data_IF_569321589678
#
_entry.id   IF_569321589678
#
_cell.length_a   1.000
_cell.length_b   1.000
_cell.length_c   1.000
_cell.angle_alpha   90.00
_cell.angle_beta   90.00
_cell.angle_gamma   90.00
#
_symmetry.space_group_name_H-M   'P 1'
#
loop_
_entity.id
_entity.type
_entity.pdbx_description
1 polymer ?
#
# COMPACT_ATOMS: atom_id res chain seq x y z
N UNK A 1 -15.04 -5.81 -2.60
CA UNK A 1 -13.77 -5.91 -1.51
C UNK A 1 -12.98 -6.45 -2.53
N UNK A 2 -12.15 -5.77 -3.45
CA UNK A 2 -11.30 -6.21 -4.71
C UNK A 2 -9.67 -5.97 -3.71
N UNK A 3 -8.91 -7.02 -3.95
CA UNK A 3 -7.83 -7.06 -3.68
C UNK A 3 -6.78 -6.21 -4.83
N UNK A 4 -5.95 -5.12 -3.94
CA UNK A 4 -4.86 -4.37 -4.76
C UNK A 4 -3.48 -4.48 -4.46
N UNK A 5 -2.54 -4.68 -5.10
CA UNK A 5 -1.24 -4.31 -4.89
C UNK A 5 -0.74 -3.14 -5.29
N UNK A 6 -0.56 -2.51 -3.90
CA UNK A 6 0.37 -1.25 -4.60
C UNK A 6 1.73 -1.43 -4.17
N UNK A 7 2.48 -0.55 -4.93
CA UNK A 7 4.06 -0.84 -5.06
C UNK A 7 4.29 0.71 -5.17
N UNK A 8 5.35 0.85 -4.04
CA UNK A 8 5.60 2.03 -4.19
C UNK A 8 7.32 1.74 -4.25
N UNK A 9 7.83 3.03 -5.28
CA UNK A 9 9.11 2.83 -5.87
C UNK A 9 9.86 4.23 -5.68
N UNK A 10 10.88 4.28 -4.42
CA UNK A 10 11.07 5.59 -4.45
C UNK A 10 12.82 5.64 -4.33
N UNK A 11 13.22 6.78 -5.08
CA UNK A 11 14.64 7.43 -5.04
C UNK A 11 15.28 7.41 -3.37
N UNK A 12 16.49 7.00 -3.34
CA UNK A 12 16.98 7.49 -1.58
C UNK A 12 17.38 8.68 -0.95
N UNK A 13 17.12 9.96 -1.64
CA UNK A 13 16.46 10.94 -0.95
C UNK A 13 15.06 11.14 -0.41
N UNK A 14 14.29 10.26 -1.01
CA UNK A 14 12.96 10.22 -0.64
C UNK A 14 12.50 9.16 0.26
N UNK A 15 13.66 8.93 0.91
CA UNK A 15 13.49 7.45 1.72
C UNK A 15 13.00 7.58 2.82
N UNK A 16 13.30 8.36 3.63
CA UNK A 16 12.43 9.25 4.79
C UNK A 16 11.07 9.40 4.75
N UNK A 17 11.06 10.03 3.53
CA UNK A 17 9.47 10.87 3.30
C UNK A 17 8.37 9.27 3.27
N UNK A 18 9.24 8.97 2.79
CA UNK A 18 8.25 7.39 2.27
C UNK A 18 8.02 6.42 3.64
N UNK A 19 9.42 6.37 4.20
CA UNK A 19 9.27 5.45 5.69
C UNK A 19 8.33 6.53 6.73
N UNK A 20 8.28 7.76 6.41
CA UNK A 20 6.57 8.37 6.94
C UNK A 20 5.39 7.89 6.87
N UNK A 21 5.70 8.14 5.54
CA UNK A 21 4.42 7.77 4.83
C UNK A 21 3.75 6.19 5.46
N UNK A 22 4.34 5.26 5.02
CA UNK A 22 4.49 3.73 5.15
C UNK A 22 3.94 4.06 6.85
N UNK A 23 4.54 4.67 8.13
CA UNK A 23 4.58 4.51 9.26
C UNK A 23 3.17 5.17 9.58
N UNK A 24 2.67 6.22 8.93
CA UNK A 24 1.28 6.65 9.29
C UNK A 24 0.36 6.12 8.83
N UNK A 25 0.37 5.15 7.14
CA UNK A 25 -0.94 4.23 6.97
C UNK A 25 -0.76 2.98 8.23
N UNK A 26 0.36 2.58 8.57
CA UNK A 26 0.29 1.08 9.49
C UNK A 26 -0.15 1.81 11.02
N UNK A 27 -0.42 2.90 11.52
CA UNK A 27 -0.44 3.61 12.30
C UNK A 27 -2.16 3.86 12.15
N UNK A 28 -2.69 4.35 10.82
CA UNK A 28 -3.79 4.46 10.72
C UNK A 28 -4.90 2.98 10.56
N UNK A 29 -4.07 1.75 10.25
CA UNK A 29 -4.61 0.50 9.91
C UNK A 29 -4.38 -0.16 11.52
N UNK A 30 -3.60 0.00 12.12
CA UNK A 30 -3.57 -0.41 13.51
C UNK A 30 -4.64 0.50 14.55
N UNK A 31 -4.64 1.97 14.00
CA UNK A 31 -5.99 2.38 14.83
C UNK A 31 -7.77 2.23 14.63
N UNK A 32 -7.56 1.44 13.42
CA UNK A 32 -8.78 1.60 12.44
C UNK A 32 -9.22 2.51 11.98
N UNK A 33 -8.27 3.73 11.82
CA UNK A 33 -8.23 5.12 11.68
C UNK A 33 -8.28 5.25 10.22
N UNK A 34 -7.82 3.76 9.29
CA UNK A 34 -8.02 3.79 7.79
C UNK A 34 -9.92 4.08 7.51
N UNK A 35 -9.84 4.88 5.81
CA UNK A 35 -10.76 5.42 5.39
C UNK A 35 -11.68 3.93 5.36
N UNK A 36 -13.16 4.32 5.76
CA UNK A 36 -13.83 3.04 5.20
C UNK A 36 -13.89 2.43 3.95
N UNK A 37 -13.84 1.34 4.18
CA UNK A 37 -13.26 0.38 2.37
C UNK A 37 -11.71 0.40 2.29
N UNK A 38 -11.08 0.78 3.08
CA UNK A 38 -9.69 0.57 2.81
C UNK A 38 -9.06 -0.45 4.37
N UNK A 39 -8.38 -1.88 3.78
CA UNK A 39 -7.77 -2.86 5.19
C UNK A 39 -6.88 -2.88 4.46
N UNK A 40 -5.47 -2.44 5.19
CA UNK A 40 -4.20 -3.33 4.76
C UNK A 40 -3.98 -4.38 5.30
N UNK A 41 -4.00 -5.49 4.40
CA UNK A 41 -3.68 -6.96 4.66
C UNK A 41 -2.18 -7.40 4.96
N UNK A 42 -1.48 -6.87 3.88
CA UNK A 42 0.47 -6.92 4.12
C UNK A 42 0.98 -5.85 3.18
N UNK A 43 2.46 -5.54 4.05
CA UNK A 43 3.16 -4.63 4.25
C UNK A 43 4.31 -5.28 4.04
N UNK A 44 4.99 -5.02 2.97
CA UNK A 44 6.36 -5.84 2.56
C UNK A 44 7.26 -4.24 1.94
N UNK A 45 8.83 -4.52 2.70
CA UNK A 45 9.25 -2.91 2.89
C UNK A 45 10.51 -4.19 2.04
N UNK A 46 11.28 -3.57 1.27
CA UNK A 46 12.33 -4.13 -0.21
C UNK A 46 13.50 -3.20 0.43
N UNK A 47 13.98 -2.83 1.98
CA UNK A 47 15.09 -2.38 2.26
C UNK A 47 16.47 -2.11 1.13
N UNK A 48 16.16 -2.96 0.52
CA UNK A 48 17.57 -2.95 -0.40
C UNK A 48 17.62 -2.79 -1.94
N UNK A 49 15.69 -2.31 -2.60
CA UNK A 49 15.72 -2.13 -3.53
C UNK A 49 14.98 -0.89 -3.30
N UNK A 50 14.99 0.09 -2.54
CA UNK A 50 13.98 1.21 -2.24
C UNK A 50 12.49 0.95 -2.82
N UNK A 51 11.47 -0.01 -2.72
CA UNK A 51 10.62 -0.50 -2.60
C UNK A 51 9.80 -0.70 -1.19
N UNK A 52 8.18 -0.64 -1.92
CA UNK A 52 7.41 -1.26 -0.77
C UNK A 52 6.63 -1.57 -1.27
N UNK A 53 5.57 -3.28 -0.84
CA UNK A 53 4.65 -3.55 -1.90
C UNK A 53 3.64 -3.63 -0.77
N UNK A 54 2.65 -2.95 -0.79
CA UNK A 54 1.19 -2.96 0.35
C UNK A 54 0.28 -3.90 -0.73
N UNK A 55 0.00 -4.74 -0.14
CA UNK A 55 -1.46 -5.46 -0.04
C UNK A 55 -2.74 -4.56 0.78
N UNK A 56 -3.31 -4.14 -0.01
CA UNK A 56 -5.16 -3.83 0.24
C UNK A 56 -6.27 -4.65 0.12
N UNK A 57 -7.07 -4.86 0.66
CA UNK A 57 -8.40 -5.04 0.53
C UNK A 57 -9.43 -3.82 0.15
N UNK A 58 -9.78 -3.79 -0.42
CA UNK A 58 -10.28 -2.18 -0.57
C UNK A 58 -11.86 -2.35 -1.14
N UNK A 59 -12.47 -1.13 -0.68
CA UNK A 59 -13.92 -1.57 -2.02
C UNK A 59 -13.84 -1.52 -3.30
N UNK A 60 -12.80 0.05 -3.77
CA UNK A 60 -12.57 0.44 -4.79
C UNK A 60 -11.59 0.68 -5.70
N UNK A 61 -10.77 0.53 -6.07
CA UNK A 61 -9.54 1.19 -6.65
C UNK A 61 -9.56 2.47 -6.46
N UNK A 62 -10.44 3.21 -7.22
CA UNK A 62 -10.74 4.87 -6.89
C UNK A 62 -10.15 5.18 -5.70
N UNK A 63 -10.57 4.53 -4.78
CA UNK A 63 -11.09 5.29 -2.92
C UNK A 63 -9.34 5.30 -2.60
N UNK A 64 -8.67 4.11 -2.70
CA UNK A 64 -7.42 3.98 -2.69
C UNK A 64 -6.08 5.15 -3.84
N UNK A 65 -6.44 4.85 -5.00
CA UNK A 65 -5.87 5.93 -6.06
C UNK A 65 -6.18 7.93 -5.25
N UNK A 66 -7.26 7.85 -4.84
CA UNK A 66 -8.12 8.82 -4.06
C UNK A 66 -6.94 9.39 -2.67
N UNK A 67 -7.03 8.89 -1.88
CA UNK A 67 -6.12 8.56 -0.58
C UNK A 67 -4.77 8.58 -1.18
N UNK A 68 -4.19 8.25 -1.92
CA UNK A 68 -3.19 8.42 -2.49
C UNK A 68 -2.58 9.57 -2.66
N UNK A 69 -3.44 10.25 -3.98
CA UNK A 69 -3.28 11.49 -4.46
C UNK A 69 -3.16 12.47 -3.36
N UNK A 70 -3.97 12.58 -2.07
CA UNK A 70 -4.18 13.59 -1.04
C UNK A 70 -2.95 13.36 -0.68
N UNK A 71 -2.58 12.61 -0.59
CA UNK A 71 -0.97 12.83 0.57
C UNK A 71 0.30 12.98 -0.49
N UNK A 72 0.01 13.57 -2.26
CA UNK A 72 0.86 14.38 -2.80
C UNK A 72 2.26 13.65 -3.00
N UNK A 73 2.29 12.23 -3.07
CA UNK A 73 3.43 11.30 -3.04
C UNK A 73 4.70 12.16 -3.91
N UNK A 74 5.75 11.98 -4.09
CA UNK A 74 6.81 12.63 -4.89
C UNK A 74 7.51 11.55 -5.58
N UNK A 75 7.54 10.10 -5.45
CA UNK A 75 7.57 8.50 -5.79
C UNK A 75 6.72 8.32 -6.23
N UNK A 76 6.92 7.13 -7.58
CA UNK A 76 6.54 6.28 -8.01
C UNK A 76 5.80 5.10 -7.24
N UNK A 77 4.75 5.59 -7.72
CA UNK A 77 2.83 4.23 -7.71
C UNK A 77 2.55 3.76 -8.63
N UNK A 78 2.66 2.60 -8.24
CA UNK A 78 1.73 1.85 -9.11
C UNK A 78 0.77 0.91 -8.42
N UNK A 79 -0.34 0.89 -8.16
CA UNK A 79 -2.28 -0.37 -8.06
C UNK A 79 -2.38 -0.57 -8.75
N UNK A 80 -2.42 -1.89 -9.04
CA UNK A 80 -2.61 -3.14 -9.90
C UNK A 80 -3.77 -3.82 -8.69
N UNK A 81 -5.29 -3.82 -9.64
CA UNK A 81 -6.57 -5.08 -8.85
C UNK A 81 -5.52 -6.40 -9.22
N UNK A 82 -5.33 -7.32 -8.01
CA UNK A 82 -4.71 -8.42 -8.29
C UNK A 82 -5.83 -9.76 -8.18
N UNK A 83 -5.60 -10.56 -8.46
CA UNK A 83 -6.50 -11.70 -8.17
C UNK A 83 -6.10 -12.92 -7.52
N UNK A 84 -5.83 -13.30 -6.24
CA UNK A 84 -4.79 -14.12 -5.70
C UNK A 84 -5.13 -16.04 -6.43
N UNK A 85 -4.46 -16.13 -6.73
CA UNK A 85 -4.78 -17.18 -8.10
C UNK A 85 -4.21 -18.75 -7.04
N UNK A 86 -3.46 -18.62 -6.02
CA UNK A 86 -2.49 -19.19 -5.57
C UNK A 86 -2.12 -18.67 -4.02
N UNK A 87 -2.79 -20.19 -2.90
CA UNK A 87 -2.70 -19.54 -1.75
C UNK A 87 -1.97 -21.11 -0.68
N UNK A 88 -0.40 -21.08 -0.31
CA UNK A 88 0.16 -22.20 0.19
C UNK A 88 -1.12 -22.79 1.28
N UNK A 89 -0.98 -23.64 1.26
CA UNK A 89 -2.28 -24.37 2.51
C UNK A 89 -3.43 -24.91 1.55
N UNK A 90 -3.37 -25.04 0.34
CA UNK A 90 -4.75 -25.44 -0.92
C UNK A 90 -5.08 -26.71 -0.92
N UNK A 91 -3.45 -27.42 -0.97
CA UNK A 91 -3.29 -28.74 -1.17
C UNK A 91 -2.37 -29.61 -0.19
#
# INVERSE_FOLDING_TARGET
>A
MTEVIVVHKWKDEQKDQVMKFATTIMDMAKSKKLPAGLKLEELFLADKENQAVCRWDVDTLDHLMETAKSMKPTWDIQATEVTQKFKKGLF
#
